data_IF_533472035444
#
_entry.id   IF_533472035444
#
_cell.length_a   1.000
_cell.length_b   1.000
_cell.length_c   1.000
_cell.angle_alpha   90.00
_cell.angle_beta   90.00
_cell.angle_gamma   90.00
#
_symmetry.space_group_name_H-M   'P 1'
#
loop_
_entity.id
_entity.type
_entity.pdbx_description
1 polymer ?
#
# COMPACT_ATOMS: atom_id res chain seq x y z
N UNK A 1 17.93 -0.62 31.20
CA UNK A 1 17.10 -1.79 30.93
C UNK A 1 15.58 -0.73 30.52
N UNK A 2 15.50 -0.59 29.42
CA UNK A 2 13.75 -0.07 29.36
C UNK A 2 13.11 -0.42 30.27
N UNK A 3 12.04 0.35 30.94
CA UNK A 3 10.78 0.05 31.63
C UNK A 3 9.79 -0.63 30.69
N UNK A 4 8.83 -1.99 31.15
CA UNK A 4 7.65 -2.24 30.85
C UNK A 4 6.93 -0.93 30.26
N UNK A 5 5.83 -0.80 29.61
CA UNK A 5 4.96 0.04 29.90
C UNK A 5 4.84 1.40 28.82
N UNK A 6 6.16 1.94 28.68
CA UNK A 6 6.03 3.08 28.03
C UNK A 6 5.52 3.50 26.40
N UNK A 7 4.73 4.39 26.35
CA UNK A 7 4.59 4.06 25.36
C UNK A 7 5.07 5.26 24.32
N UNK A 8 6.12 4.16 23.49
CA UNK A 8 7.22 4.63 22.22
C UNK A 8 7.05 4.99 21.39
N UNK A 9 6.85 6.61 20.91
CA UNK A 9 6.87 7.19 19.54
C UNK A 9 7.31 6.42 18.64
N UNK A 10 6.75 6.09 17.65
CA UNK A 10 7.74 5.52 16.53
C UNK A 10 9.21 6.11 16.40
N UNK A 11 9.19 7.86 16.41
CA UNK A 11 10.53 7.97 16.21
C UNK A 11 11.28 8.13 17.18
N UNK A 12 11.10 7.79 18.55
CA UNK A 12 11.81 7.75 19.92
C UNK A 12 11.98 5.78 19.99
N UNK A 13 11.64 5.08 18.88
CA UNK A 13 12.34 3.75 18.66
C UNK A 13 13.67 3.55 18.15
N UNK A 14 14.73 3.66 19.07
CA UNK A 14 15.96 3.73 18.29
C UNK A 14 16.73 1.71 17.86
N UNK A 15 15.74 0.97 17.97
CA UNK A 15 15.85 -0.59 17.88
C UNK A 15 15.05 -0.53 16.18
N UNK A 16 14.62 0.54 15.60
CA UNK A 16 13.97 0.29 14.73
C UNK A 16 12.95 -1.17 14.58
N UNK A 17 12.44 -1.51 15.80
CA UNK A 17 11.56 -2.78 15.78
C UNK A 17 11.07 -2.75 14.70
N UNK A 18 9.95 -1.85 15.04
CA UNK A 18 8.64 -2.32 14.07
C UNK A 18 8.97 -2.44 12.69
N UNK A 19 10.13 -2.09 12.13
CA UNK A 19 10.62 -2.40 10.88
C UNK A 19 11.11 -4.16 10.03
N UNK A 20 11.07 -4.27 11.95
CA UNK A 20 11.69 -5.87 11.89
C UNK A 20 10.69 -7.00 11.58
N UNK A 21 9.17 -6.16 12.02
CA UNK A 21 7.78 -6.91 12.15
C UNK A 21 6.84 -6.73 11.38
N UNK A 22 6.79 -5.65 10.50
CA UNK A 22 6.36 -5.23 9.81
C UNK A 22 6.68 -5.14 7.94
N UNK A 23 5.43 -5.85 7.62
CA UNK A 23 5.84 -6.38 5.83
C UNK A 23 5.80 -5.58 5.09
N UNK A 24 5.60 -5.26 3.82
CA UNK A 24 5.93 -4.55 2.88
C UNK A 24 4.39 -3.75 2.21
N UNK A 25 3.48 -4.52 3.19
CA UNK A 25 1.88 -3.85 2.84
C UNK A 25 1.76 -3.14 4.01
N UNK A 26 2.50 -3.30 5.12
CA UNK A 26 2.55 -2.73 6.66
C UNK A 26 1.73 -3.22 7.70
N UNK A 27 1.38 -4.64 7.28
CA UNK A 27 0.77 -5.72 8.34
C UNK A 27 2.40 -6.30 9.27
N UNK A 28 1.73 -6.10 10.52
CA UNK A 28 2.66 -6.34 11.74
C UNK A 28 2.37 -7.93 12.08
N UNK A 29 3.42 -8.43 11.92
CA UNK A 29 3.49 -10.07 12.34
C UNK A 29 4.36 -10.51 13.69
N UNK A 30 3.78 -11.40 14.48
CA UNK A 30 4.34 -11.56 15.87
C UNK A 30 5.94 -12.34 15.83
N UNK A 31 6.31 -12.41 14.33
CA UNK A 31 8.04 -12.90 14.55
C UNK A 31 8.66 -12.07 13.69
N UNK A 32 10.10 -11.89 13.91
CA UNK A 32 10.62 -10.89 12.89
C UNK A 32 10.64 -11.63 11.53
N UNK A 33 10.61 -10.52 10.82
CA UNK A 33 10.67 -11.05 8.98
C UNK A 33 12.02 -11.41 8.84
N UNK A 34 12.16 -12.86 8.08
CA UNK A 34 13.13 -13.25 7.54
C UNK A 34 13.61 -12.42 6.93
N UNK A 35 15.41 -12.26 6.54
CA UNK A 35 16.17 -11.24 5.91
C UNK A 35 15.62 -11.50 4.47
N UNK A 36 15.08 -10.93 3.39
CA UNK A 36 14.93 -10.71 1.96
C UNK A 36 15.93 -11.57 0.95
N UNK A 37 15.65 -12.46 0.67
CA UNK A 37 15.76 -13.49 -0.08
C UNK A 37 16.58 -13.35 -1.54
N UNK A 38 17.59 -13.38 -2.38
CA UNK A 38 17.42 -12.94 -3.48
C UNK A 38 16.79 -12.63 -4.62
N UNK A 39 15.88 -13.36 -4.20
CA UNK A 39 14.41 -13.53 -5.27
C UNK A 39 13.61 -11.73 -5.21
N UNK A 40 13.47 -11.83 -3.93
CA UNK A 40 12.51 -10.85 -3.40
C UNK A 40 13.26 -9.28 -3.69
N UNK A 41 15.12 -9.49 -3.42
CA UNK A 41 15.45 -8.14 -4.01
C UNK A 41 15.34 -8.63 -5.32
N UNK A 42 15.58 -9.39 -6.39
CA UNK A 42 15.23 -8.90 -7.94
C UNK A 42 13.82 -8.43 -7.80
N UNK A 43 12.83 -9.25 -6.90
CA UNK A 43 11.84 -9.04 -7.45
C UNK A 43 11.06 -7.07 -7.13
N UNK A 44 12.16 -6.47 -6.16
CA UNK A 44 12.18 -5.01 -6.06
C UNK A 44 12.44 -4.26 -6.51
N UNK A 45 13.80 -4.66 -7.19
CA UNK A 45 14.57 -4.31 -8.49
C UNK A 45 13.34 -4.08 -9.27
N UNK A 46 12.96 -5.02 -9.95
CA UNK A 46 12.18 -4.96 -11.21
C UNK A 46 10.70 -3.98 -10.69
N UNK A 47 10.59 -4.15 -9.58
CA UNK A 47 9.37 -3.18 -9.50
C UNK A 47 9.93 -1.54 -9.39
N UNK A 48 10.62 -1.12 -8.77
CA UNK A 48 11.68 0.08 -8.84
C UNK A 48 11.30 0.56 -10.63
N UNK A 49 12.13 -0.65 -11.22
CA UNK A 49 11.86 -0.02 -12.83
C UNK A 49 10.36 -0.13 -13.67
N UNK A 50 9.90 -0.44 -13.16
CA UNK A 50 8.13 -0.86 -13.72
C UNK A 50 7.92 0.67 -13.12
N UNK A 51 8.21 1.31 -12.03
CA UNK A 51 7.42 2.62 -11.57
C UNK A 51 7.61 3.83 -12.75
N UNK A 52 8.82 4.06 -13.07
CA UNK A 52 8.96 4.98 -14.24
C UNK A 52 7.97 5.16 -15.49
N UNK A 53 7.78 3.50 -16.33
CA UNK A 53 7.21 3.03 -17.51
C UNK A 53 5.81 3.25 -16.44
N UNK A 54 5.54 2.97 -15.55
CA UNK A 54 4.10 3.20 -15.22
C UNK A 54 3.83 4.57 -14.81
N UNK A 55 4.67 5.72 -14.49
CA UNK A 55 4.37 7.42 -14.53
C UNK A 55 4.09 7.53 -15.67
N UNK A 56 5.23 7.37 -16.42
CA UNK A 56 5.10 7.43 -18.44
C UNK A 56 3.56 7.41 -18.87
N UNK A 57 3.07 6.18 -18.27
CA UNK A 57 1.58 5.74 -19.10
C UNK A 57 0.18 6.32 -18.36
N UNK A 58 0.40 6.51 -16.96
CA UNK A 58 -0.03 7.68 -16.19
C UNK A 58 -0.74 8.87 -16.38
N UNK A 59 0.77 9.79 -16.89
CA UNK A 59 1.08 10.57 -17.22
C UNK A 59 0.05 11.11 -18.93
N UNK A 60 -0.07 10.01 -19.60
CA UNK A 60 -0.73 9.80 -20.83
C UNK A 60 -1.71 8.86 -20.45
N UNK A 61 -2.57 8.94 -19.86
CA UNK A 61 -3.92 8.11 -19.36
C UNK A 61 -4.53 7.76 -20.79
N UNK A 62 -5.35 9.01 -21.49
CA UNK A 62 -6.20 8.98 -22.44
C UNK A 62 -5.59 8.11 -23.83
N UNK A 63 -4.33 8.34 -24.26
CA UNK A 63 -3.31 7.37 -25.16
C UNK A 63 -3.49 5.81 -24.29
N UNK A 64 -3.51 5.55 -23.38
CA UNK A 64 -3.25 4.13 -23.06
C UNK A 64 -4.26 3.56 -22.24
N UNK A 65 -5.35 3.69 -21.36
CA UNK A 65 -6.37 3.16 -21.13
C UNK A 65 -7.19 2.06 -21.87
N UNK A 66 -7.16 2.25 -23.35
CA UNK A 66 -7.71 0.86 -23.76
C UNK A 66 -6.88 0.60 -24.62
N UNK A 67 -5.81 0.93 -24.52
CA UNK A 67 -4.52 -0.44 -25.08
C UNK A 67 -4.62 -1.66 -24.99
N UNK A 68 -4.30 -2.72 -25.78
CA UNK A 68 -3.75 -3.68 -25.54
C UNK A 68 -2.03 -3.70 -24.81
N UNK A 69 -1.28 -2.41 -24.83
CA UNK A 69 -0.03 -2.00 -23.77
C UNK A 69 -0.72 -1.63 -22.29
N UNK A 70 -1.77 -1.27 -22.25
CA UNK A 70 -2.22 -1.15 -20.73
C UNK A 70 -2.78 -2.26 -20.10
N UNK A 71 -3.19 -3.34 -20.92
CA UNK A 71 -4.01 -4.25 -20.56
C UNK A 71 -2.31 -5.69 -20.20
N UNK A 72 -1.50 -5.69 -20.67
CA UNK A 72 -0.56 -6.36 -20.82
C UNK A 72 0.49 -5.79 -19.56
N UNK A 73 0.76 -4.33 -19.39
CA UNK A 73 1.45 -4.20 -18.11
C UNK A 73 0.20 -4.08 -16.48
N UNK A 74 -1.11 -4.02 -16.54
CA UNK A 74 -1.60 -4.63 -15.96
C UNK A 74 -1.38 -5.85 -15.15
N UNK A 75 -1.33 -7.15 -15.93
CA UNK A 75 -1.12 -8.63 -16.06
C UNK A 75 0.01 -8.33 -15.37
N UNK A 76 1.34 -7.94 -15.58
CA UNK A 76 2.70 -8.24 -14.96
C UNK A 76 2.86 -7.73 -13.49
N UNK A 77 1.42 -6.36 -13.21
CA UNK A 77 1.50 -6.41 -12.01
C UNK A 77 1.95 -4.40 -12.26
N UNK A 78 1.42 -3.55 -11.34
CA UNK A 78 1.25 -2.17 -11.21
C UNK A 78 1.97 -2.25 -9.48
N UNK A 79 2.94 -1.16 -9.73
CA UNK A 79 4.19 -1.01 -8.53
C UNK A 79 2.77 -0.52 -7.44
N UNK A 80 3.65 -0.75 -6.68
CA UNK A 80 2.81 -0.68 -4.74
C UNK A 80 2.63 0.63 -5.02
N UNK A 81 3.36 1.60 -5.17
CA UNK A 81 3.54 3.16 -5.10
C UNK A 81 2.25 3.20 -5.97
N UNK A 82 2.07 3.30 -6.86
CA UNK A 82 1.12 3.42 -7.88
C UNK A 82 -0.56 2.83 -8.03
N UNK A 83 -0.24 1.62 -7.16
CA UNK A 83 -1.68 0.65 -7.55
C UNK A 83 -2.80 2.09 -7.14
N UNK A 84 -2.57 2.95 -5.78
CA UNK A 84 -3.81 3.27 -5.64
C UNK A 84 -4.43 4.19 -6.25
N UNK A 85 -2.96 5.17 -7.22
CA UNK A 85 -4.09 6.11 -8.27
C UNK A 85 -4.57 5.58 -9.54
N UNK A 86 -3.68 4.24 -9.96
CA UNK A 86 -3.73 3.13 -11.42
C UNK A 86 -5.28 2.83 -10.89
N UNK A 87 -5.37 2.12 -9.78
CA UNK A 87 -6.87 1.68 -9.63
C UNK A 87 -7.86 2.69 -9.87
N UNK A 88 -7.65 3.83 -9.09
CA UNK A 88 -8.73 4.87 -9.03
C UNK A 88 -8.64 5.15 -10.15
N UNK A 89 -8.12 5.30 -11.35
CA UNK A 89 -8.37 5.73 -12.92
C UNK A 89 -8.78 4.15 -13.60
N UNK A 90 -8.66 2.79 -13.34
CA UNK A 90 -9.17 1.70 -14.07
C UNK A 90 -10.57 1.47 -13.69
N UNK A 91 -11.06 1.78 -12.31
CA UNK A 91 -12.64 1.80 -12.20
C UNK A 91 -13.30 3.16 -12.10
N UNK A 92 -12.71 4.40 -12.48
CA UNK A 92 -13.44 5.37 -12.88
C UNK A 92 -14.13 6.00 -11.41
N UNK A 93 -13.18 5.75 -10.46
CA UNK A 93 -13.64 6.19 -8.95
C UNK A 93 -14.17 7.20 -8.92
N UNK A 94 -13.77 8.54 -9.40
CA UNK A 94 -14.25 9.84 -9.34
C UNK A 94 -15.55 10.15 -9.84
N UNK A 95 -15.85 9.45 -11.06
CA UNK A 95 -17.41 9.12 -11.60
C UNK A 95 -18.13 8.44 -10.58
N UNK A 96 -18.10 7.61 -10.42
CA UNK A 96 -18.63 6.22 -9.12
C UNK A 96 -19.00 7.05 -8.05
N UNK A 97 -17.64 7.41 -7.24
CA UNK A 97 -17.81 8.83 -6.31
C UNK A 97 -19.07 9.82 -6.25
N UNK A 98 -19.43 10.69 -7.52
CA UNK A 98 -19.86 11.56 -8.02
C UNK A 98 -21.67 10.88 -7.90
N UNK A 99 -21.89 9.83 -8.65
CA UNK A 99 -22.99 9.65 -9.01
C UNK A 99 -23.86 8.82 -7.47
N UNK A 100 -22.77 8.68 -6.82
CA UNK A 100 -23.05 8.06 -5.39
C UNK A 100 -22.30 9.26 -3.98
N UNK A 101 -22.53 10.46 -3.88
CA UNK A 101 -22.10 11.06 -2.62
C UNK A 101 -23.29 10.58 -2.06
N UNK A 102 -22.60 10.88 -0.56
CA UNK A 102 -22.94 10.76 0.80
C UNK A 102 -23.35 9.07 1.06
N UNK A 103 -23.24 8.10 -0.12
CA UNK A 103 -23.74 6.57 0.52
C UNK A 103 -22.12 5.88 0.76
N UNK A 104 -21.17 6.21 1.27
CA UNK A 104 -19.98 5.47 1.40
C UNK A 104 -19.83 6.37 2.78
N UNK A 105 -20.50 6.03 3.70
CA UNK A 105 -20.27 6.49 5.05
C UNK A 105 -20.12 4.76 5.51
N UNK A 106 -19.10 4.19 6.29
CA UNK A 106 -18.82 3.14 7.11
C UNK A 106 -18.23 3.42 8.12
N UNK A 107 -18.96 3.18 9.45
CA UNK A 107 -18.61 3.62 10.90
C UNK A 107 -18.36 2.92 11.51
N UNK A 108 -19.42 1.19 11.30
CA UNK A 108 -18.88 0.56 12.11
C UNK A 108 -17.82 -0.87 11.61
N UNK A 109 -17.80 -1.32 10.34
CA UNK A 109 -17.33 -2.53 9.99
C UNK A 109 -15.67 -2.15 10.05
N UNK A 110 -15.22 -0.59 10.10
CA UNK A 110 -13.79 -0.80 10.22
C UNK A 110 -12.88 -1.19 11.18
N UNK A 111 -13.77 -0.95 12.80
CA UNK A 111 -13.16 -1.34 14.02
C UNK A 111 -12.87 -2.88 13.73
N UNK A 112 -12.80 -3.46 13.20
CA UNK A 112 -12.77 -4.88 13.06
C UNK A 112 -12.29 -5.56 11.77
N UNK A 113 -11.67 -4.98 11.02
CA UNK A 113 -11.14 -5.26 9.90
C UNK A 113 -9.57 -4.77 9.77
N UNK A 114 -7.99 -5.40 9.49
CA UNK A 114 -7.37 -5.22 9.70
C UNK A 114 -6.23 -4.45 11.05
N UNK A 115 -6.51 -4.98 12.00
CA UNK A 115 -5.95 -3.97 13.46
C UNK A 115 -4.67 -4.11 13.46
N UNK A 116 -3.91 -5.29 13.07
CA UNK A 116 -2.12 -5.45 12.94
C UNK A 116 -2.16 -4.70 11.73
N UNK A 117 -2.88 -3.76 10.37
CA UNK A 117 -1.40 -2.72 9.69
C UNK A 117 -1.67 -1.80 9.82
N UNK A 118 -0.40 -1.27 10.05
CA UNK A 118 0.12 0.44 10.78
C UNK A 118 -0.98 1.07 9.82
N UNK A 119 -1.42 1.22 8.62
CA UNK A 119 -2.37 2.39 7.96
C UNK A 119 -3.45 2.18 8.78
N UNK A 120 -4.06 1.02 9.70
CA UNK A 120 -5.57 1.48 10.60
C UNK A 120 -5.05 1.39 11.85
N UNK A 121 -4.17 1.38 12.18
CA UNK A 121 -3.70 1.69 14.01
C UNK A 121 -4.03 2.97 14.29
N UNK A 122 -3.89 3.88 13.86
CA UNK A 122 -3.38 5.08 14.39
C UNK A 122 -4.59 5.85 13.63
N UNK A 123 -5.52 5.94 13.09
CA UNK A 123 -6.79 6.23 12.55
C UNK A 123 -7.97 5.86 13.57
N UNK A 124 -8.39 4.66 14.57
CA UNK A 124 -8.95 5.02 15.76
C UNK A 124 -8.53 4.30 16.94
N UNK A 125 -7.16 5.11 17.11
CA UNK A 125 -6.89 5.28 18.31
C UNK A 125 -6.96 4.06 19.49
N UNK A 126 -6.06 3.09 19.12
CA UNK A 126 -5.97 2.00 19.85
C UNK A 126 -4.71 1.66 20.10
#
# INVERSE_FOLDING_TARGET
GRQEGVHIDPWEDADYSIYKVTDRHGFLHEEELLTPSAIEEKQKHQEIERVEKWLKMVKKWDKYRNSDKMVKRVYKGIPLQLRGQVWALLLDIEKVKQENSGKYEIDLDVNRTFRNNIMFMDRFGV
#
